data_IF_598109327945
#
_entry.id   IF_598109327945
#
_cell.length_a   1.000
_cell.length_b   1.000
_cell.length_c   1.000
_cell.angle_alpha   90.00
_cell.angle_beta   90.00
_cell.angle_gamma   90.00
#
_symmetry.space_group_name_H-M   'P 1'
#
loop_
_entity.id
_entity.type
_entity.pdbx_description
1 polymer ?
#
# COMPACT_ATOMS: atom_id res chain seq x y z
N UNK A 1 -17.79 -15.85 -23.55
CA UNK A 1 -16.79 -15.64 -22.04
C UNK A 1 -15.24 -15.34 -22.42
N UNK A 2 -14.17 -14.55 -22.81
CA UNK A 2 -12.77 -14.53 -22.72
C UNK A 2 -12.29 -15.22 -21.31
N UNK A 3 -11.21 -16.17 -21.98
CA UNK A 3 -10.49 -16.91 -21.26
C UNK A 3 -9.57 -15.53 -20.94
N UNK A 4 -9.19 -15.57 -19.24
CA UNK A 4 -8.54 -15.24 -18.93
C UNK A 4 -6.90 -15.44 -19.15
N UNK A 5 -6.44 -14.82 -19.96
CA UNK A 5 -5.14 -15.56 -20.58
C UNK A 5 -3.72 -15.80 -18.85
N UNK A 6 -3.39 -17.54 -18.71
CA UNK A 6 -2.65 -17.55 -17.80
C UNK A 6 -1.71 -17.00 -17.58
N UNK A 7 -1.50 -16.15 -16.09
CA UNK A 7 -0.52 -15.51 -16.44
C UNK A 7 0.73 -16.09 -16.02
N UNK A 8 1.65 -16.07 -17.40
CA UNK A 8 3.18 -16.72 -17.33
C UNK A 8 4.35 -16.16 -16.00
N UNK A 9 4.67 -17.14 -15.41
CA UNK A 9 5.32 -17.21 -14.38
C UNK A 9 6.41 -18.52 -14.45
N UNK A 10 8.02 -17.85 -14.45
CA UNK A 10 9.05 -18.13 -14.30
C UNK A 10 10.25 -17.91 -13.65
N UNK A 11 10.66 -18.94 -12.91
CA UNK A 11 11.73 -18.90 -12.14
C UNK A 11 13.42 -18.95 -12.97
N UNK A 12 14.46 -17.84 -12.77
CA UNK A 12 15.21 -17.85 -14.36
C UNK A 12 16.55 -17.63 -12.96
N UNK A 13 16.72 -19.00 -11.74
CA UNK A 13 17.69 -18.85 -11.07
C UNK A 13 18.68 -20.05 -10.65
N UNK A 14 19.72 -19.96 -10.61
CA UNK A 14 20.53 -21.37 -10.00
C UNK A 14 20.61 -21.30 -8.76
N UNK A 15 19.61 -21.33 -8.25
CA UNK A 15 19.63 -21.40 -6.80
C UNK A 15 19.36 -22.96 -6.35
N UNK A 16 20.41 -23.55 -5.45
CA UNK A 16 21.06 -23.40 -4.24
C UNK A 16 22.71 -22.50 -4.66
N UNK A 17 22.99 -22.57 -5.83
CA UNK A 17 24.33 -22.43 -6.15
C UNK A 17 24.04 -20.87 -5.96
N UNK A 18 23.73 -20.08 -6.15
CA UNK A 18 23.52 -18.61 -6.12
C UNK A 18 22.28 -18.10 -5.19
N UNK A 19 22.71 -17.34 -4.08
CA UNK A 19 21.55 -17.21 -3.25
C UNK A 19 20.39 -16.22 -4.19
N UNK A 20 20.61 -15.66 -4.90
CA UNK A 20 19.99 -14.93 -5.62
C UNK A 20 19.13 -15.21 -6.56
N UNK A 21 17.57 -15.16 -6.25
CA UNK A 21 16.40 -15.90 -6.76
C UNK A 21 16.33 -15.21 -7.49
N UNK A 22 15.59 -14.80 -8.95
CA UNK A 22 15.36 -14.32 -10.37
C UNK A 22 13.87 -14.64 -10.59
N UNK A 23 12.60 -14.17 -10.16
CA UNK A 23 11.59 -14.31 -11.07
C UNK A 23 10.61 -13.11 -11.68
N UNK A 24 10.55 -13.79 -12.96
CA UNK A 24 9.65 -13.28 -14.00
C UNK A 24 8.22 -13.34 -14.08
N UNK A 25 7.43 -12.50 -13.88
CA UNK A 25 6.18 -12.83 -14.41
C UNK A 25 5.82 -12.12 -15.73
N UNK A 26 4.62 -12.41 -16.57
CA UNK A 26 4.26 -11.83 -17.67
C UNK A 26 4.20 -9.71 -17.62
N UNK A 27 4.76 -9.02 -16.17
CA UNK A 27 3.97 -7.93 -15.71
C UNK A 27 5.66 -7.20 -15.17
N UNK A 28 6.23 -8.26 -14.48
CA UNK A 28 7.21 -7.68 -13.69
C UNK A 28 8.45 -8.84 -13.14
N UNK A 29 9.96 -8.20 -12.98
CA UNK A 29 10.72 -9.18 -12.64
C UNK A 29 10.80 -8.69 -11.32
N UNK A 30 11.14 -9.59 -10.38
CA UNK A 30 11.27 -9.81 -8.73
C UNK A 30 12.85 -10.64 -9.06
N UNK A 31 13.40 -10.06 -7.98
CA UNK A 31 14.88 -10.19 -7.64
C UNK A 31 14.98 -9.84 -5.58
N UNK A 32 15.32 -11.11 -5.09
CA UNK A 32 15.53 -11.01 -4.09
C UNK A 32 16.56 -12.82 -3.40
N UNK A 33 17.28 -12.10 -3.03
CA UNK A 33 18.21 -13.10 -2.05
C UNK A 33 17.85 -13.74 -0.75
N UNK A 34 18.38 -14.78 -0.83
CA UNK A 34 17.68 -15.69 0.44
C UNK A 34 18.90 -15.88 1.33
N UNK A 35 18.73 -15.18 2.42
CA UNK A 35 19.90 -15.08 3.07
C UNK A 35 19.80 -16.49 4.38
N UNK A 36 18.75 -17.00 4.81
CA UNK A 36 18.51 -17.52 5.37
C UNK A 36 17.29 -18.84 4.52
N UNK A 37 17.53 -20.20 4.62
CA UNK A 37 16.81 -21.04 3.63
C UNK A 37 15.46 -22.03 4.50
N UNK A 38 15.78 -22.01 5.84
CA UNK A 38 15.04 -22.05 6.98
C UNK A 38 15.20 -23.64 6.91
N UNK A 39 14.46 -24.37 7.50
CA UNK A 39 13.80 -25.79 8.06
C UNK A 39 12.73 -26.16 7.77
N UNK A 40 12.36 -27.00 7.10
CA UNK A 40 10.59 -27.94 6.63
C UNK A 40 10.31 -28.15 8.27
N UNK A 41 9.33 -27.63 8.56
CA UNK A 41 8.51 -27.83 9.59
C UNK A 41 7.71 -29.29 9.49
N UNK A 42 7.84 -29.80 10.79
CA UNK A 42 6.58 -31.41 11.18
C UNK A 42 5.75 -30.87 10.26
N UNK A 43 5.35 -32.67 9.92
CA UNK A 43 4.10 -32.55 8.68
C UNK A 43 2.46 -32.28 9.73
N UNK A 44 2.82 -32.09 11.17
CA UNK A 44 1.58 -32.36 11.17
C UNK A 44 1.64 -31.15 11.72
N UNK A 45 2.00 -29.79 11.64
CA UNK A 45 1.81 -28.15 11.36
C UNK A 45 2.14 -27.75 10.18
N UNK A 46 2.53 -28.08 9.55
CA UNK A 46 3.32 -27.69 7.72
C UNK A 46 2.31 -26.69 7.15
N UNK A 47 2.64 -25.81 7.37
CA UNK A 47 1.83 -24.94 6.28
C UNK A 47 2.29 -24.67 5.07
N UNK A 48 1.28 -24.33 3.73
CA UNK A 48 1.64 -24.81 2.07
C UNK A 48 1.16 -23.52 1.30
N UNK A 49 1.82 -22.87 0.76
CA UNK A 49 0.78 -21.56 0.08
C UNK A 49 -0.12 -21.68 -0.92
N UNK A 50 -0.61 -21.36 -1.38
CA UNK A 50 -1.68 -21.51 -2.70
C UNK A 50 -1.66 -22.16 -3.51
N UNK A 51 -2.98 -23.12 -4.08
CA UNK A 51 -2.59 -23.54 -5.45
C UNK A 51 -2.67 -22.65 -6.69
N UNK A 52 -1.94 -23.16 -7.63
CA UNK A 52 -2.03 -24.57 -7.98
C UNK A 52 -0.68 -25.41 -7.27
N UNK A 53 0.39 -24.67 -7.13
CA UNK A 53 1.81 -25.96 -6.59
C UNK A 53 1.72 -26.01 -5.32
N UNK A 54 1.17 -25.54 -4.30
CA UNK A 54 1.24 -25.53 -2.92
C UNK A 54 2.41 -26.09 -2.15
N UNK A 55 3.41 -24.96 -2.19
CA UNK A 55 4.96 -25.03 -1.96
C UNK A 55 4.67 -25.10 -0.29
N UNK A 56 5.30 -25.93 0.73
CA UNK A 56 5.32 -25.94 2.01
C UNK A 56 6.57 -24.57 2.11
N UNK A 57 5.94 -24.50 3.35
CA UNK A 57 6.62 -22.75 4.01
C UNK A 57 7.66 -22.74 4.95
N UNK A 58 8.97 -22.77 4.48
CA UNK A 58 10.01 -22.90 5.91
C UNK A 58 9.62 -22.23 6.93
N UNK A 59 10.43 -22.77 7.85
CA UNK A 59 10.80 -22.26 9.28
C UNK A 59 12.13 -21.25 9.45
N UNK A 60 11.67 -20.14 9.81
CA UNK A 60 13.18 -19.47 9.86
C UNK A 60 13.70 -18.81 8.45
N UNK A 61 12.61 -18.66 7.50
CA UNK A 61 13.22 -18.31 6.26
C UNK A 61 13.53 -16.84 6.40
N UNK A 62 14.60 -16.37 5.65
CA UNK A 62 14.98 -15.13 5.75
C UNK A 62 15.35 -14.46 4.29
N UNK A 63 14.88 -13.94 3.53
CA UNK A 63 15.54 -12.90 2.66
C UNK A 63 15.41 -11.52 2.63
N UNK A 64 16.37 -10.94 1.72
CA UNK A 64 16.24 -9.36 1.24
C UNK A 64 15.97 -9.54 -0.38
N UNK A 65 14.94 -8.35 -0.39
CA UNK A 65 14.08 -7.50 -1.52
C UNK A 65 14.75 -6.33 -1.87
N UNK A 66 15.44 -5.80 -2.55
CA UNK A 66 15.57 -4.31 -3.18
C UNK A 66 14.35 -4.03 -4.30
N UNK A 67 13.54 -3.00 -3.89
CA UNK A 67 12.41 -2.64 -4.93
C UNK A 67 11.93 -1.12 -4.95
N UNK A 68 11.68 -0.31 -5.63
CA UNK A 68 11.14 0.75 -6.29
C UNK A 68 12.62 2.00 -6.98
N UNK A 69 12.15 2.93 -7.47
CA UNK A 69 13.28 3.92 -7.58
C UNK A 69 14.13 4.10 -7.07
N UNK A 70 13.74 4.65 -5.84
CA UNK A 70 14.78 4.93 -4.74
C UNK A 70 15.63 3.36 -3.98
N UNK A 71 14.99 2.15 -4.56
CA UNK A 71 16.25 1.32 -4.45
C UNK A 71 15.95 1.02 -2.85
N UNK A 72 14.82 1.00 -2.45
CA UNK A 72 14.50 0.84 -0.81
C UNK A 72 14.56 -0.73 -0.83
N UNK A 73 15.25 -1.20 0.51
CA UNK A 73 15.51 -2.52 1.04
C UNK A 73 15.46 -3.06 1.79
N UNK A 74 14.22 -4.15 2.03
CA UNK A 74 14.24 -5.23 3.35
C UNK A 74 14.23 -6.19 3.38
N UNK A 75 14.48 -6.56 4.86
CA UNK A 75 14.47 -8.52 4.98
C UNK A 75 13.13 -8.55 5.48
N UNK A 76 12.69 -9.92 4.78
CA UNK A 76 11.41 -10.19 5.15
C UNK A 76 11.72 -11.85 5.78
N UNK A 77 10.97 -12.15 6.75
CA UNK A 77 11.17 -13.42 7.79
C UNK A 77 9.87 -14.28 7.72
N UNK A 78 10.20 -15.45 7.66
CA UNK A 78 9.25 -16.68 7.93
C UNK A 78 9.43 -17.54 9.28
N UNK A 79 8.81 -17.32 10.32
CA UNK A 79 9.07 -17.85 12.14
C UNK A 79 8.14 -18.71 12.09
N UNK A 80 8.04 -19.86 12.30
CA UNK A 80 6.92 -20.57 13.07
C UNK A 80 6.41 -20.63 14.61
N UNK A 81 5.66 -19.62 14.83
CA UNK A 81 5.35 -19.27 16.36
C UNK A 81 4.37 -20.26 16.63
N UNK A 82 4.03 -20.91 17.77
CA UNK A 82 3.00 -21.77 18.30
C UNK A 82 2.55 -22.12 17.48
N UNK A 83 3.65 -23.36 16.26
CA UNK A 83 2.90 -24.19 15.16
C UNK A 83 2.59 -23.44 13.74
N UNK A 84 2.06 -22.20 13.28
CA UNK A 84 1.99 -21.62 13.13
C UNK A 84 3.03 -20.33 12.27
N UNK A 85 3.03 -20.13 11.01
CA UNK A 85 3.61 -19.11 10.06
C UNK A 85 3.59 -17.85 10.52
N UNK A 86 4.34 -16.84 10.96
CA UNK A 86 4.37 -15.21 11.22
C UNK A 86 5.33 -15.00 10.18
N UNK A 87 4.49 -14.17 9.48
CA UNK A 87 5.27 -13.12 8.46
C UNK A 87 5.82 -11.86 9.23
N UNK A 88 6.91 -11.69 8.81
CA UNK A 88 7.51 -10.03 9.15
C UNK A 88 8.28 -9.46 8.05
N UNK A 89 8.33 -8.19 8.04
CA UNK A 89 8.76 -7.55 7.64
C UNK A 89 9.65 -6.24 8.24
N UNK A 90 10.95 -6.17 8.23
CA UNK A 90 11.59 -5.60 8.68
C UNK A 90 12.21 -4.24 7.68
N UNK A 91 11.61 -2.97 7.79
CA UNK A 91 11.87 -1.87 7.25
C UNK A 91 12.26 -0.42 7.34
N UNK A 92 13.77 -0.33 7.83
CA UNK A 92 15.05 0.74 8.66
C UNK A 92 16.09 -0.10 9.07
N UNK A 93 16.75 1.49 9.07
CA UNK A 93 17.91 1.00 9.99
C UNK A 93 17.58 0.01 11.66
N UNK A 94 16.48 0.78 12.03
CA UNK A 94 16.22 0.11 13.35
C UNK A 94 15.57 -1.25 13.34
N UNK A 95 15.90 -1.98 13.95
CA UNK A 95 15.42 -3.58 13.89
C UNK A 95 13.48 -3.56 14.46
N UNK A 96 13.07 -2.52 15.20
CA UNK A 96 11.92 -2.11 15.66
C UNK A 96 11.34 -1.26 14.43
N UNK A 97 11.80 -1.16 13.40
CA UNK A 97 10.61 -0.50 12.60
C UNK A 97 10.25 -1.56 11.56
N UNK A 98 9.44 -2.29 11.66
CA UNK A 98 8.66 -3.94 11.78
C UNK A 98 7.28 -3.75 11.56
N UNK A 99 7.01 -4.80 10.63
CA UNK A 99 5.50 -5.11 11.09
C UNK A 99 5.46 -6.43 10.65
N UNK A 100 4.12 -7.38 10.86
CA UNK A 100 4.07 -8.84 11.07
C UNK A 100 2.46 -9.07 10.75
N UNK A 101 2.39 -10.31 10.60
CA UNK A 101 1.06 -11.34 10.86
C UNK A 101 1.18 -12.65 10.87
N UNK A 102 0.04 -13.06 11.51
CA UNK A 102 0.31 -14.65 11.01
C UNK A 102 -1.02 -15.46 10.24
N UNK A 103 -1.57 -14.09 9.55
CA UNK A 103 -2.37 -14.34 8.68
C UNK A 103 -1.81 -14.89 7.06
N UNK A 104 -0.76 -13.94 6.34
CA UNK A 104 -0.65 -14.30 5.23
C UNK A 104 0.84 -12.95 5.00
N UNK A 105 1.15 -13.44 4.02
CA UNK A 105 2.71 -13.04 3.37
C UNK A 105 2.29 -11.72 2.61
N UNK A 106 1.07 -11.63 2.43
CA UNK A 106 -0.06 -10.77 1.28
C UNK A 106 -0.29 -9.71 2.64
N UNK A 107 -1.00 -9.71 3.78
CA UNK A 107 -1.20 -8.57 4.89
C UNK A 107 -0.29 -8.68 5.01
N UNK A 108 1.31 -8.70 5.70
CA UNK A 108 2.09 -8.05 6.04
C UNK A 108 2.35 -6.97 5.11
N UNK A 109 2.66 -7.61 3.42
CA UNK A 109 3.30 -6.34 2.93
C UNK A 109 2.05 -5.57 2.00
N UNK A 110 0.80 -5.30 3.26
CA UNK A 110 -0.01 -4.67 2.39
C UNK A 110 -0.32 -3.40 3.83
N UNK A 111 0.30 -3.71 4.87
CA UNK A 111 0.18 -3.39 6.04
C UNK A 111 2.01 -2.53 5.97
N UNK A 112 2.81 -3.16 5.37
CA UNK A 112 3.85 -2.48 4.70
C UNK A 112 3.57 -1.38 4.09
N UNK A 113 3.28 -1.59 2.95
CA UNK A 113 2.39 -0.45 2.17
C UNK A 113 1.88 0.63 2.84
N UNK A 114 0.91 0.07 3.70
CA UNK A 114 0.56 1.72 4.26
C UNK A 114 1.04 2.30 5.16
N UNK A 115 2.13 1.40 5.81
CA UNK A 115 2.88 1.76 6.63
C UNK A 115 4.17 2.92 6.26
N UNK A 116 4.56 2.57 5.01
CA UNK A 116 5.65 3.22 4.32
C UNK A 116 5.21 4.61 3.15
N UNK A 117 3.62 4.30 3.02
CA UNK A 117 3.11 5.32 2.55
C UNK A 117 2.49 6.27 3.53
N UNK A 118 3.03 6.07 4.99
CA UNK A 118 3.41 7.01 5.89
C UNK A 118 3.41 8.53 5.35
N UNK A 119 2.52 9.36 5.48
CA UNK A 119 2.02 10.34 4.68
C UNK A 119 2.70 11.41 5.23
N UNK A 120 3.62 11.36 4.62
CA UNK A 120 5.48 12.64 4.99
C UNK A 120 4.20 13.65 5.63
N UNK A 121 4.84 14.12 6.79
CA UNK A 121 4.26 15.27 7.60
C UNK A 121 4.07 16.02 6.39
N UNK A 122 2.93 17.00 7.32
CA UNK A 122 2.28 17.74 5.75
C UNK A 122 3.34 19.32 5.30
N UNK A 123 4.33 19.67 6.57
CA UNK A 123 5.62 20.77 6.44
C UNK A 123 6.53 20.12 5.31
N UNK A 124 6.70 18.42 5.29
CA UNK A 124 7.80 17.99 4.15
C UNK A 124 7.32 17.29 3.55
N UNK A 125 5.99 17.92 2.73
CA UNK A 125 5.82 18.07 1.52
C UNK A 125 6.04 19.66 0.75
N UNK A 126 6.31 19.11 -0.25
CA UNK A 126 6.10 20.47 -2.19
C UNK A 126 4.66 20.75 -1.41
N UNK A 127 4.63 22.28 -1.81
CA UNK A 127 4.00 23.32 -1.81
C UNK A 127 2.82 22.61 -2.77
N UNK A 128 2.96 21.69 -4.11
CA UNK A 128 2.24 21.22 -4.36
C UNK A 128 1.40 19.85 -4.37
N UNK A 129 1.90 18.87 -3.31
CA UNK A 129 2.04 18.05 -2.59
C UNK A 129 0.68 18.54 -1.22
N UNK A 130 1.00 19.71 -0.65
CA UNK A 130 -0.08 20.43 0.47
C UNK A 130 -0.82 20.64 -0.47
N UNK A 131 -1.21 21.53 -1.72
CA UNK A 131 -2.39 21.83 -2.42
C UNK A 131 -2.70 20.69 -2.67
N UNK A 132 -2.48 19.05 -3.35
CA UNK A 132 -3.04 18.35 -3.89
C UNK A 132 -3.59 18.01 -2.29
N UNK A 133 -2.87 17.65 -1.52
CA UNK A 133 -3.71 16.71 -0.19
C UNK A 133 -5.08 17.48 0.06
N UNK A 134 -5.04 18.98 0.16
CA UNK A 134 -5.80 19.92 0.82
C UNK A 134 -7.07 19.81 -0.26
N UNK A 135 -6.97 20.09 -2.06
CA UNK A 135 -8.18 19.73 -2.98
C UNK A 135 -8.44 18.17 -2.22
N UNK A 136 -8.01 17.41 -2.33
CA UNK A 136 -8.38 16.00 -2.09
C UNK A 136 -9.49 16.04 -0.88
N UNK A 137 -9.06 16.81 -0.15
CA UNK A 137 -10.36 17.16 0.98
C UNK A 137 -11.42 17.57 0.69
N UNK A 138 -11.17 18.39 -0.12
CA UNK A 138 -12.87 19.27 -0.77
C UNK A 138 -13.29 18.46 -1.40
N UNK A 139 -12.70 17.81 -2.70
CA UNK A 139 -13.68 17.45 -3.41
C UNK A 139 -14.10 15.47 -2.60
N UNK A 140 -13.60 15.21 -1.94
CA UNK A 140 -14.67 14.23 -1.25
C UNK A 140 -15.28 14.42 -0.31
N UNK A 141 -15.47 15.77 0.45
CA UNK A 141 -16.88 16.38 0.98
C UNK A 141 -17.70 16.76 0.54
N UNK A 142 -17.34 17.19 -0.88
CA UNK A 142 -18.51 17.35 -1.52
C UNK A 142 -18.91 16.63 -1.92
N UNK A 143 -18.84 15.72 -2.20
CA UNK A 143 -18.85 13.93 -3.05
C UNK A 143 -20.09 13.62 -1.72
N UNK A 144 -19.28 13.25 -0.77
CA UNK A 144 -20.56 13.15 0.68
C UNK A 144 -21.53 13.77 1.02
N UNK A 145 -21.03 14.98 0.70
CA UNK A 145 -22.39 16.31 0.85
C UNK A 145 -23.49 16.04 0.04
N UNK A 146 -23.33 15.84 -1.36
CA UNK A 146 -24.17 15.54 -2.16
C UNK A 146 -25.23 13.97 -2.20
N UNK A 147 -23.94 13.64 -1.51
CA UNK A 147 -24.72 12.10 -1.52
C UNK A 147 -25.86 12.18 -0.04
N UNK A 148 -25.56 12.79 0.90
CA UNK A 148 -26.42 13.15 1.73
C UNK A 148 -27.57 14.06 1.73
N UNK A 149 -27.21 14.94 1.15
CA UNK A 149 -28.44 15.84 0.93
C UNK A 149 -29.49 15.16 -0.22
N UNK A 150 -29.64 14.14 -1.04
CA UNK A 150 -30.44 13.35 -1.45
C UNK A 150 -31.23 12.38 -0.72
N UNK A 151 -30.61 12.15 0.47
CA UNK A 151 -30.89 11.42 1.44
C UNK A 151 -31.70 12.17 2.60
N UNK A 152 -31.43 13.74 3.02
CA UNK A 152 -32.34 14.59 4.00
C UNK A 152 -32.81 15.38 3.17
N UNK A 153 -32.93 15.92 1.97
CA UNK A 153 -33.76 17.14 1.39
C UNK A 153 -34.93 16.40 0.57
N UNK A 154 -35.64 17.09 0.51
CA UNK A 154 -36.73 16.75 -1.02
C UNK A 154 -35.97 17.38 -2.48
N UNK A 155 -36.38 16.57 -3.97
CA UNK A 155 -35.36 17.07 -4.79
C UNK A 155 -35.97 18.12 -5.55
N UNK A 156 -36.93 19.02 -4.59
CA UNK A 156 -37.51 20.46 -5.08
C UNK A 156 -36.29 21.87 -4.09
N UNK A 157 -36.05 21.48 -3.12
CA UNK A 157 -34.87 21.68 -2.37
C UNK A 157 -33.77 22.04 -2.44
N UNK A 158 -33.16 23.56 -3.00
CA UNK A 158 -31.57 23.73 -3.95
C UNK A 158 -30.62 23.54 -2.34
N UNK A 159 -30.34 22.81 -2.06
CA UNK A 159 -29.44 22.25 -1.31
C UNK A 159 -27.59 22.62 -2.07
N UNK A 160 -26.90 23.33 -1.31
CA UNK A 160 -25.71 23.88 -2.01
C UNK A 160 -24.69 23.77 -1.12
N UNK A 161 -23.36 23.30 -1.21
CA UNK A 161 -21.84 23.36 -0.52
C UNK A 161 -21.32 24.71 -0.91
N UNK A 162 -21.20 25.55 -0.68
CA UNK A 162 -20.81 27.18 -0.50
C UNK A 162 -19.27 27.00 -0.12
N UNK A 163 -18.68 26.36 0.56
CA UNK A 163 -17.09 26.61 1.26
C UNK A 163 -16.99 25.38 2.11
N UNK A 164 -15.73 25.73 2.19
CA UNK A 164 -14.94 24.38 3.24
C UNK A 164 -13.49 25.70 3.55
N UNK A 165 -13.79 25.75 4.79
CA UNK A 165 -12.46 25.72 5.72
C UNK A 165 -11.57 24.66 6.47
N UNK A 166 -10.57 24.74 6.52
CA UNK A 166 -10.13 23.98 7.43
C UNK A 166 -8.60 24.93 7.56
N UNK A 167 -7.54 23.82 8.56
CA UNK A 167 -6.11 23.87 8.59
C UNK A 167 -5.79 22.52 8.91
N UNK A 168 -4.29 22.68 8.66
CA UNK A 168 -3.14 21.74 8.53
C UNK A 168 -2.09 22.29 9.43
N UNK A 169 -1.61 22.23 10.82
CA UNK A 169 -0.90 23.02 11.05
C UNK A 169 -1.28 24.55 11.02
N UNK A 170 -0.22 25.19 10.49
CA UNK A 170 -0.80 27.12 10.16
C UNK A 170 -0.73 27.08 9.09
N UNK A 171 -1.17 26.03 7.95
CA UNK A 171 -1.34 26.05 6.49
C UNK A 171 -2.82 25.97 6.41
N UNK A 172 -3.31 27.42 6.37
CA UNK A 172 -5.03 27.84 5.75
C UNK A 172 -5.64 27.06 4.81
N UNK A 173 -6.57 26.59 4.82
CA UNK A 173 -7.27 26.11 3.04
C UNK A 173 -8.57 26.15 3.38
N UNK A 174 -8.75 27.29 2.18
CA UNK A 174 -10.25 27.97 1.94
C UNK A 174 -10.72 27.24 0.80
N UNK A 175 -11.99 26.34 0.61
CA UNK A 175 -12.37 26.10 -0.78
C UNK A 175 -13.79 26.49 -0.99
N UNK A 176 -14.06 27.27 -2.09
CA UNK A 176 -14.80 27.59 -2.71
C UNK A 176 -15.47 27.03 -3.72
N UNK A 177 -16.67 26.65 -3.97
CA UNK A 177 -17.67 25.27 -4.58
C UNK A 177 -18.06 26.46 -5.59
N UNK A 178 -18.23 26.52 -6.91
CA UNK A 178 -18.86 27.19 -8.28
C UNK A 178 -19.22 26.73 -9.30
N UNK A 179 -20.51 26.92 -9.79
CA UNK A 179 -21.66 26.31 -10.40
C UNK A 179 -21.33 25.84 -11.95
N UNK A 180 -19.60 27.15 -12.97
CA UNK A 180 -19.82 26.81 -14.02
C UNK A 180 -18.55 25.78 -14.25
N UNK A 181 -19.04 24.94 -15.44
CA UNK A 181 -18.40 24.04 -16.43
C UNK A 181 -17.23 23.28 -16.54
N UNK A 182 -17.56 21.67 -16.68
CA UNK A 182 -16.86 20.79 -17.59
C UNK A 182 -15.38 20.19 -17.46
N UNK A 183 -14.80 21.31 -16.66
CA UNK A 183 -13.36 20.61 -16.02
C UNK A 183 -13.68 20.13 -14.65
N UNK A 184 -13.39 19.10 -13.76
CA UNK A 184 -12.83 19.26 -12.35
C UNK A 184 -11.40 19.60 -12.27
N UNK A 185 -10.88 20.90 -12.68
CA UNK A 185 -9.69 21.28 -12.67
C UNK A 185 -10.28 23.00 -12.32
N UNK A 186 -9.47 23.21 -10.81
CA UNK A 186 -9.22 24.50 -10.41
C UNK A 186 -10.77 25.23 -10.28
N UNK A 187 -10.93 25.75 -8.79
CA UNK A 187 -9.93 26.33 -8.25
C UNK A 187 -9.62 26.04 -6.81
N UNK A 188 -9.06 25.37 -5.73
CA UNK A 188 -8.38 26.03 -4.67
C UNK A 188 -7.92 26.90 -4.55
N UNK A 189 -8.46 28.41 -4.25
CA UNK A 189 -7.33 29.48 -3.67
C UNK A 189 -7.55 29.30 -2.48
N UNK A 190 -6.02 29.47 -2.48
CA UNK A 190 -5.57 29.61 -1.04
C UNK A 190 -5.42 31.40 -0.85
N UNK A 191 -5.87 31.83 -0.16
CA UNK A 191 -6.25 33.40 0.22
C UNK A 191 -5.20 33.03 1.64
N UNK A 192 -3.99 33.39 1.88
CA UNK A 192 -3.09 34.00 2.34
C UNK A 192 -3.63 34.83 3.58
N UNK A 193 -3.91 34.81 4.68
CA UNK A 193 -4.33 35.96 5.88
C UNK A 193 -2.84 35.96 6.90
#
# INVERSE_FOLDING_TARGET
MPLKKSETCQEISNYPNNPIVKYITSKQRYMYGIIEAGIQPPESYLARTQKPNAFPIPDKYIVKTTYGKSKITITCFVEYIAKRPHFKIIFGPDPDDFVCSNLSATTVANVYHTQIRSLKPFNDLSNRMQITRGKSIGINLLQDFEMHTQQCFNKIDQVELKELAFSVNNNKFRITYEKNNQELQQLAVINDA
#
